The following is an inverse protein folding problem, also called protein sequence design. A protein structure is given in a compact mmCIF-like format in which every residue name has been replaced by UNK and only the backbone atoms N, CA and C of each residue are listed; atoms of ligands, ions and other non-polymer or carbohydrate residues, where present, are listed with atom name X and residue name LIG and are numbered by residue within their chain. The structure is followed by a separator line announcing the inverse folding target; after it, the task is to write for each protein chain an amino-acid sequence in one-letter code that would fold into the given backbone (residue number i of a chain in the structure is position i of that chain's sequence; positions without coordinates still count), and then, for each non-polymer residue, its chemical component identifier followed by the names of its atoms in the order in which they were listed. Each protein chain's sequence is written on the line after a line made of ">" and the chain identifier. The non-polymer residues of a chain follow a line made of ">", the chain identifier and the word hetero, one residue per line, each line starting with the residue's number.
data_IF_024851375530
#
_entry.id   IF_024851375530
#
_cell.length_a   1.000
_cell.length_b   1.000
_cell.length_c   1.000
_cell.angle_alpha   90.00
_cell.angle_beta   90.00
_cell.angle_gamma   90.00
#
_symmetry.space_group_name_H-M   'P 1'
#
loop_
_entity.id
_entity.type
_entity.pdbx_description
1 polymer ?
#
# COMPACT_ATOMS: atom_id res chain seq x y z
N UNK A 1 6.58 15.71 1.06
CA UNK A 1 5.47 15.81 0.54
C UNK A 1 4.11 15.09 0.89
N UNK A 2 3.08 15.66 2.09
CA UNK A 2 2.00 15.36 2.29
C UNK A 2 1.03 15.45 1.82
N UNK A 3 0.63 14.82 1.52
CA UNK A 3 -0.76 13.74 -0.04
C UNK A 3 -2.34 14.48 1.00
N UNK A 4 -2.63 15.30 0.10
CA UNK A 4 -4.01 15.66 0.27
C UNK A 4 -5.11 15.03 -0.68
N UNK A 5 -6.60 15.16 0.08
CA UNK A 5 -7.58 14.11 -0.47
C UNK A 5 -7.76 14.83 -1.81
N UNK A 6 -7.91 13.71 -2.84
CA UNK A 6 -7.37 13.41 -4.18
C UNK A 6 -6.31 13.47 -5.31
N UNK A 7 -5.28 13.34 -4.36
CA UNK A 7 -3.86 13.29 -4.52
C UNK A 7 -3.95 11.74 -5.58
N UNK A 8 -3.36 11.50 -6.49
CA UNK A 8 -3.16 10.60 -7.32
C UNK A 8 -1.90 10.35 -7.65
N UNK A 9 -1.32 9.12 -7.17
CA UNK A 9 0.26 8.30 -7.73
C UNK A 9 0.17 7.59 -8.71
N UNK A 10 0.54 7.76 -9.99
CA UNK A 10 0.01 6.90 -11.15
C UNK A 10 1.29 6.36 -11.11
N UNK A 11 2.04 5.11 -11.35
CA UNK A 11 2.91 4.56 -12.30
C UNK A 11 2.83 3.92 -13.45
N UNK A 12 3.16 4.18 -14.52
CA UNK A 12 2.68 4.05 -15.86
C UNK A 12 2.93 2.41 -16.28
N UNK A 13 4.35 2.55 -15.65
CA UNK A 13 5.33 1.42 -15.88
C UNK A 13 4.53 0.39 -15.17
N UNK A 14 4.52 0.01 -14.05
CA UNK A 14 3.97 -0.79 -13.16
C UNK A 14 2.19 -0.89 -13.68
N UNK A 15 1.55 0.05 -13.86
CA UNK A 15 0.26 -0.35 -13.75
C UNK A 15 -0.92 0.38 -12.84
N UNK A 16 -0.02 0.99 -11.76
CA UNK A 16 -0.77 1.21 -10.39
C UNK A 16 -1.15 2.70 -10.56
N UNK A 17 -2.09 3.02 -9.26
CA UNK A 17 -3.08 3.99 -9.47
C UNK A 17 -3.40 3.69 -7.96
N UNK A 18 -2.82 5.12 -7.17
CA UNK A 18 -3.11 4.97 -5.95
C UNK A 18 -4.30 6.59 -5.86
N UNK A 19 -4.99 6.48 -5.03
CA UNK A 19 -5.72 8.01 -5.04
C UNK A 19 -6.18 7.96 -3.65
N UNK A 20 -5.75 9.06 -2.99
CA UNK A 20 -6.16 9.54 -1.23
C UNK A 20 -7.35 9.91 -1.49
N UNK A 21 -8.34 8.85 -0.33
CA UNK A 21 -9.94 9.21 -0.13
C UNK A 21 -9.84 10.31 1.48
N UNK A 22 -9.06 9.85 2.32
CA UNK A 22 -8.53 10.46 3.72
C UNK A 22 -7.59 10.70 3.79
N UNK A 23 -7.38 11.55 5.11
CA UNK A 23 -6.10 11.99 5.83
C UNK A 23 -6.42 12.34 6.81
N UNK A 24 -4.92 12.13 7.56
CA UNK A 24 -4.75 12.34 9.03
C UNK A 24 -5.67 14.04 9.16
N UNK A 25 -5.19 14.83 8.42
CA UNK A 25 -5.57 16.09 8.37
C UNK A 25 -7.36 15.87 8.09
N UNK A 26 -8.09 15.28 7.40
CA UNK A 26 -9.39 14.87 7.35
C UNK A 26 -10.39 14.46 8.33
N UNK A 27 -9.10 13.23 9.41
CA UNK A 27 -10.35 12.42 10.08
C UNK A 27 -9.70 12.26 11.43
N UNK A 28 -9.04 13.76 12.03
CA UNK A 28 -8.21 14.24 13.25
C UNK A 28 -7.64 13.33 13.67
N UNK A 29 -6.45 12.61 12.62
CA UNK A 29 -5.82 11.98 12.85
C UNK A 29 -6.04 10.19 13.19
N UNK A 30 -7.15 9.73 12.47
CA UNK A 30 -7.33 8.54 13.04
C UNK A 30 -6.85 7.90 11.94
N UNK A 31 -7.12 7.77 10.46
CA UNK A 31 -6.50 7.05 9.50
C UNK A 31 -6.10 7.95 8.57
N UNK A 32 -5.23 7.08 7.48
CA UNK A 32 -5.09 7.44 6.02
C UNK A 32 -5.81 6.30 5.50
N UNK A 33 -6.89 6.80 4.27
CA UNK A 33 -7.44 5.63 3.24
C UNK A 33 -7.22 5.93 1.70
N UNK A 34 -6.75 5.16 1.14
CA UNK A 34 -6.44 5.02 -0.06
C UNK A 34 -7.40 4.34 -1.29
N UNK A 35 -7.54 4.43 -2.71
CA UNK A 35 -8.33 3.55 -3.41
C UNK A 35 -6.98 3.03 -4.22
N UNK A 36 -6.90 1.81 -3.98
CA UNK A 36 -5.73 1.54 -5.26
C UNK A 36 -6.63 1.17 -6.43
N UNK A 37 -5.43 0.92 -7.55
CA UNK A 37 -6.17 -0.27 -8.52
C UNK A 37 -4.36 -0.65 -9.07
N UNK A 38 -4.85 -2.08 -9.26
CA UNK A 38 -3.54 -3.26 -9.52
C UNK A 38 -3.80 -4.07 -10.67
N UNK A 39 -2.47 -4.20 -11.58
CA UNK A 39 -3.06 -4.59 -12.45
C UNK A 39 -3.12 -6.13 -12.19
N UNK A 40 -3.77 -6.89 -12.92
CA UNK A 40 -3.86 -8.61 -13.43
C UNK A 40 -2.60 -9.08 -13.25
N UNK A 41 -2.47 -10.13 -12.15
CA UNK A 41 -1.17 -10.87 -11.56
C UNK A 41 -0.18 -10.07 -11.19
N UNK A 42 -0.28 -8.56 -10.64
CA UNK A 42 1.01 -7.65 -10.09
C UNK A 42 1.55 -8.28 -9.06
N UNK A 43 3.06 -8.34 -9.28
CA UNK A 43 4.11 -9.14 -8.20
C UNK A 43 3.47 -8.37 -6.82
N UNK A 44 3.62 -8.79 -5.83
CA UNK A 44 3.65 -8.81 -4.42
C UNK A 44 5.16 -7.73 -4.23
N UNK A 45 5.02 -6.81 -3.35
CA UNK A 45 5.82 -6.27 -2.64
C UNK A 45 6.88 -7.42 -1.96
N UNK A 46 8.30 -7.10 -1.58
CA UNK A 46 8.62 -8.02 -0.54
C UNK A 46 7.73 -8.50 0.86
N UNK A 47 8.08 -9.11 1.99
CA UNK A 47 7.44 -9.71 2.67
C UNK A 47 8.02 -8.31 3.96
N UNK A 48 6.78 -8.12 4.57
CA UNK A 48 6.82 -6.94 5.31
C UNK A 48 5.73 -6.99 6.55
N UNK A 49 6.11 -6.34 7.20
CA UNK A 49 5.29 -5.39 8.53
C UNK A 49 4.78 -4.18 9.13
N UNK A 50 3.67 -3.67 9.35
CA UNK A 50 3.96 -2.77 10.15
C UNK A 50 3.84 -2.08 11.76
N UNK A 51 5.03 -1.63 12.24
CA UNK A 51 5.30 -2.48 14.07
C UNK A 51 3.84 -1.88 14.55
N UNK A 52 3.62 -0.54 14.19
CA UNK A 52 2.21 0.62 14.91
C UNK A 52 1.50 0.68 14.16
N UNK A 53 1.00 -0.22 13.10
CA UNK A 53 -0.28 0.10 12.37
C UNK A 53 -1.23 -0.93 12.22
N UNK A 54 -2.74 -0.91 12.05
CA UNK A 54 -3.16 -1.92 11.81
C UNK A 54 -3.58 -1.77 10.16
N UNK A 55 -3.91 -2.35 9.53
CA UNK A 55 -4.25 -2.69 7.61
C UNK A 55 -5.91 -2.95 7.84
N UNK A 56 -6.90 -2.44 7.15
CA UNK A 56 -7.60 -2.75 6.66
C UNK A 56 -8.20 -2.55 5.19
N UNK A 57 -8.45 -3.79 4.62
CA UNK A 57 -8.32 -3.77 3.13
C UNK A 57 -10.19 -4.54 2.72
N UNK A 58 -10.48 -3.66 1.73
CA UNK A 58 -11.79 -3.92 1.07
C UNK A 58 -11.79 -3.93 -0.20
N UNK A 59 -11.74 -4.77 -1.04
CA UNK A 59 -11.70 -5.50 -2.43
C UNK A 59 -13.01 -4.64 -2.70
N UNK A 60 -13.11 -3.71 -4.06
CA UNK A 60 -13.70 -3.20 -5.06
C UNK A 60 -14.23 -3.77 -5.81
N UNK A 61 -13.10 -4.73 -6.86
CA UNK A 61 -13.39 -5.27 -7.82
C UNK A 61 -12.08 -6.16 -8.00
N UNK A 62 -12.25 -7.42 -8.72
CA UNK A 62 -11.06 -8.73 -8.60
C UNK A 62 -10.55 -8.76 -7.70
N UNK A 63 -9.62 -9.01 -7.25
CA UNK A 63 -8.73 -9.80 -5.83
C UNK A 63 -8.08 -9.30 -5.54
N UNK A 64 -7.45 -9.90 -4.27
CA UNK A 64 -6.15 -9.56 -3.54
C UNK A 64 -5.73 -10.89 -3.33
N UNK A 65 -4.62 -11.56 -3.71
CA UNK A 65 -3.60 -12.77 -3.17
C UNK A 65 -2.48 -12.57 -2.43
N UNK A 66 -2.27 -13.30 -1.74
CA UNK A 66 -0.93 -13.45 -0.68
C UNK A 66 -0.79 -14.35 0.20
N UNK A 67 -0.13 -13.89 1.12
CA UNK A 67 -0.05 -14.59 2.52
C UNK A 67 0.25 -13.00 3.88
N UNK A 68 -1.13 -13.55 4.80
CA UNK A 68 -0.94 -13.09 5.97
C UNK A 68 -0.36 -13.59 7.39
N UNK A 69 0.16 -13.54 7.99
CA UNK A 69 1.03 -14.39 9.19
C UNK A 69 1.70 -15.81 8.27
N UNK A 70 1.29 -16.77 8.61
CA UNK A 70 1.65 -17.82 7.95
C UNK A 70 0.16 -18.19 6.78
N UNK A 71 -0.72 -17.99 6.36
CA UNK A 71 -1.70 -18.38 6.51
C UNK A 71 -1.73 -17.42 4.52
N UNK A 72 -2.25 -18.07 3.08
CA UNK A 72 -2.38 -17.90 2.22
C UNK A 72 -3.93 -17.18 2.31
N UNK A 73 -3.56 -16.72 1.30
CA UNK A 73 -5.62 -16.03 1.39
C UNK A 73 -5.55 -15.45 -0.30
N UNK A 74 -6.72 -15.15 -0.58
CA UNK A 74 -7.50 -15.04 -1.27
C UNK A 74 -8.64 -14.02 -1.26
N UNK A 75 -9.19 -13.33 -2.05
CA UNK A 75 -10.56 -12.12 -1.21
C UNK A 75 -11.13 -11.02 -2.43
N UNK A 76 -11.88 -11.87 -3.03
CA UNK A 76 -12.70 -11.21 -4.03
C UNK A 76 -13.36 -9.68 -3.71
N UNK A 77 -14.38 -9.31 -4.76
CA UNK A 77 -15.11 -8.25 -5.09
C UNK A 77 -16.02 -8.35 -3.77
N UNK A 78 -16.21 -7.27 -3.03
CA UNK A 78 -17.62 -7.51 -1.95
C UNK A 78 -17.05 -8.14 -0.46
N UNK A 79 -15.85 -8.22 -0.24
CA UNK A 79 -15.04 -9.27 0.71
C UNK A 79 -13.70 -8.05 1.22
N UNK A 80 -13.59 -8.37 2.76
CA UNK A 80 -11.87 -7.51 2.81
C UNK A 80 -11.44 -8.46 4.35
N UNK A 81 -10.55 -7.94 4.54
CA UNK A 81 -9.46 -8.43 5.59
C UNK A 81 -9.09 -7.60 6.66
N UNK A 82 -8.20 -7.91 7.60
CA UNK A 82 -7.41 -7.18 8.05
C UNK A 82 -6.06 -7.52 8.48
N UNK A 83 -4.63 -6.67 8.50
CA UNK A 83 -3.36 -6.85 8.65
C UNK A 83 -3.31 -6.34 9.93
N UNK A 84 -3.54 -7.12 11.37
CA UNK A 84 -2.74 -6.42 12.71
C UNK A 84 -1.77 -6.09 12.37
N UNK A 85 -1.13 -5.11 13.70
CA UNK A 85 0.23 -4.41 13.50
C UNK A 85 1.37 -5.83 13.74
N UNK A 86 2.68 -5.63 13.15
CA UNK A 86 3.45 -6.29 13.68
C UNK A 86 3.34 -8.13 12.90
N UNK A 87 2.02 -7.72 12.05
CA UNK A 87 2.02 -9.36 11.23
C UNK A 87 2.39 -9.37 9.87
N UNK A 88 4.03 -10.17 9.87
CA UNK A 88 4.30 -10.27 8.64
C UNK A 88 2.81 -10.70 7.06
N UNK A 89 3.55 -10.01 6.41
CA UNK A 89 2.37 -9.97 5.41
C UNK A 89 3.25 -9.71 3.78
N UNK A 90 2.53 -10.46 2.30
CA UNK A 90 2.41 -9.30 1.63
C UNK A 90 1.32 -10.06 1.07
N UNK A 91 0.91 -8.97 -0.46
CA UNK A 91 -0.20 -9.44 -1.40
C UNK A 91 0.34 -8.48 -2.83
N UNK A 92 -0.91 -9.32 -3.75
CA UNK A 92 -0.31 -8.40 -4.74
C UNK A 92 -2.45 -8.80 -5.42
N UNK A 93 -2.53 -8.62 -6.74
CA UNK A 93 -3.68 -8.77 -7.52
C UNK A 93 -3.50 -10.22 -8.14
N UNK A 94 -4.92 -10.77 -7.97
CA UNK A 94 -4.99 -11.42 -8.88
C UNK A 94 -5.15 -11.49 -10.31
N UNK A 95 -5.72 -12.47 -10.90
CA UNK A 95 -5.80 -12.93 -12.45
C UNK A 95 -6.52 -11.42 -13.24
N UNK A 96 -7.76 -11.54 -12.43
CA UNK A 96 -8.57 -10.44 -13.27
C UNK A 96 -7.73 -8.39 -13.26
N UNK A 97 -6.76 -8.37 -12.00
CA UNK A 97 -6.53 -7.30 -11.05
C UNK A 97 -7.19 -6.79 -9.72
N UNK A 98 -7.24 -5.78 -9.71
CA UNK A 98 -7.80 -5.22 -8.53
C UNK A 98 -8.04 -3.82 -8.22
N UNK A 99 -9.34 -3.52 -7.71
CA UNK A 99 -9.52 -2.17 -7.43
C UNK A 99 -9.95 -2.43 -5.54
N UNK A 100 -9.61 -1.55 -4.68
CA UNK A 100 -9.80 -1.67 -3.24
C UNK A 100 -9.62 -0.69 -2.63
N UNK A 101 -10.32 -0.82 -1.23
CA UNK A 101 -9.56 0.57 -0.69
C UNK A 101 -9.18 -0.32 0.61
N UNK A 102 -7.81 0.97 1.06
CA UNK A 102 -6.37 0.27 2.08
C UNK A 102 -6.88 1.05 2.72
N UNK A 103 -7.29 1.34 4.55
CA UNK A 103 -7.01 2.06 5.37
C UNK A 103 -5.81 1.65 6.70
N UNK A 104 -5.12 2.87 6.74
CA UNK A 104 -3.82 1.96 7.59
C UNK A 104 -4.55 3.13 8.89
N UNK A 105 -4.65 3.00 10.01
CA UNK A 105 -4.82 3.47 11.57
C UNK A 105 -4.01 3.16 12.75
N UNK A 106 -2.90 3.88 13.26
CA UNK A 106 -3.37 5.40 12.96
C UNK A 106 -1.91 5.06 11.46
N UNK A 107 -2.46 6.62 11.01
CA UNK A 107 -1.99 6.82 9.96
C UNK A 107 -0.48 7.50 9.72
N UNK A 108 0.25 7.63 10.97
CA UNK A 108 1.29 8.35 11.17
C UNK A 108 2.43 8.64 9.71
N UNK A 109 3.00 8.31 8.63
CA UNK A 109 3.86 9.18 7.88
C UNK A 109 3.61 8.01 6.90
N UNK A 110 2.57 7.32 6.69
CA UNK A 110 2.18 6.62 5.39
C UNK A 110 1.85 6.96 4.48
N UNK A 111 1.21 8.28 4.41
CA UNK A 111 1.25 8.95 3.34
C UNK A 111 2.02 9.56 2.24
N UNK A 112 2.90 10.10 3.22
CA UNK A 112 4.23 10.38 3.00
C UNK A 112 5.06 9.66 2.14
N UNK A 113 5.01 8.21 3.21
CA UNK A 113 5.85 7.05 2.27
C UNK A 113 5.04 6.81 1.10
N UNK A 114 4.31 6.95 1.02
CA UNK A 114 3.69 6.58 -0.38
C UNK A 114 3.97 7.54 -1.81
N UNK A 115 4.06 9.29 -1.15
CA UNK A 115 4.64 9.42 -2.12
C UNK A 115 6.25 9.75 -2.42
N UNK A 116 7.05 9.52 -1.26
CA UNK A 116 8.16 9.36 -1.26
C UNK A 116 9.32 8.10 -2.17
N UNK A 117 8.22 6.83 -2.24
CA UNK A 117 7.97 6.16 -2.84
C UNK A 117 8.17 6.09 -4.46
N UNK A 118 6.69 7.00 -4.68
CA UNK A 118 6.38 7.47 -5.76
C UNK A 118 7.45 8.49 -6.81
N UNK A 119 7.96 9.16 -5.87
CA UNK A 119 8.55 10.09 -6.54
C UNK A 119 10.01 9.42 -6.75
N UNK A 120 10.76 8.88 -5.81
CA UNK A 120 11.94 7.86 -6.25
C UNK A 120 11.97 6.72 -7.63
N UNK A 121 10.80 6.23 -7.57
CA UNK A 121 10.48 5.54 -8.86
C UNK A 121 10.40 6.47 -9.94
N UNK A 122 9.44 7.63 -10.05
CA UNK A 122 9.51 8.73 -11.43
C UNK A 122 10.72 8.82 -11.57
N UNK A 123 11.72 9.73 -10.31
CA UNK A 123 13.18 10.33 -10.72
C UNK A 123 14.13 8.98 -11.22
N UNK A 124 13.64 7.68 -11.20
CA UNK A 124 14.65 6.46 -11.72
C UNK A 124 13.82 5.73 -12.87
N UNK A 125 12.82 6.74 -13.74
CA UNK A 125 12.53 6.12 -14.95
C UNK A 125 11.19 5.27 -14.61
N UNK A 126 11.06 5.11 -13.93
CA UNK A 126 10.19 4.12 -13.06
C UNK A 126 10.70 2.68 -12.86
N UNK A 127 11.87 2.39 -12.76
CA UNK A 127 12.90 1.38 -12.58
C UNK A 127 14.05 1.46 -11.36
N UNK A 128 13.55 2.13 -10.26
CA UNK A 128 14.67 2.07 -9.15
C UNK A 128 14.86 1.17 -8.54
N UNK A 129 16.15 0.71 -8.53
CA UNK A 129 16.78 -0.52 -8.01
C UNK A 129 16.40 -0.42 -6.22
N UNK A 130 16.88 -1.47 -6.02
CA UNK A 130 16.76 -2.22 -4.58
C UNK A 130 17.49 -0.99 -3.56
N UNK A 131 18.73 -0.61 -4.26
CA UNK A 131 19.56 0.46 -2.73
C UNK A 131 18.68 2.08 -2.72
N UNK A 132 17.97 2.14 -3.79
CA UNK A 132 17.29 3.37 -3.99
C UNK A 132 15.94 3.59 -3.51
N UNK A 133 15.52 2.15 -3.61
CA UNK A 133 13.97 1.82 -1.83
C UNK A 133 13.70 1.82 -1.00
N UNK A 134 15.74 1.23 -0.62
CA UNK A 134 15.90 0.71 0.46
C UNK A 134 15.81 2.26 1.13
N UNK A 135 16.70 3.01 0.46
CA UNK A 135 16.64 4.36 1.23
C UNK A 135 16.02 5.24 1.75
N UNK A 136 14.75 4.94 0.77
CA UNK A 136 13.61 5.77 1.19
C UNK A 136 12.75 4.92 2.78
N UNK A 137 12.84 3.55 2.25
CA UNK A 137 11.82 3.24 3.38
C UNK A 137 12.74 2.69 4.50
N UNK A 138 14.00 3.11 4.66
CA UNK A 138 14.90 3.45 5.94
C UNK A 138 14.67 4.48 6.66
N UNK A 139 14.15 5.28 5.53
CA UNK A 139 13.69 6.62 6.60
C UNK A 139 11.98 6.89 7.30
N UNK A 140 11.34 5.63 7.16
CA UNK A 140 9.96 5.29 7.27
C UNK A 140 9.91 4.44 8.10
N UNK A 141 10.99 3.89 9.44
CA UNK A 141 11.16 2.66 10.15
C UNK A 141 9.54 2.83 11.07
N UNK A 142 9.04 3.36 11.69
CA UNK A 142 7.71 3.60 12.41
C UNK A 142 6.29 2.62 11.90
N UNK A 143 6.53 2.79 10.13
CA UNK A 143 5.30 2.76 9.00
C UNK A 143 5.65 1.66 8.25
N UNK A 144 6.93 0.98 8.43
CA UNK A 144 7.55 -0.06 7.34
C UNK A 144 8.52 -0.83 8.14
N UNK A 145 8.52 -2.22 8.47
CA UNK A 145 9.53 -3.10 8.00
C UNK A 145 9.60 -4.61 7.43
N UNK A 146 10.80 -4.96 6.37
CA UNK A 146 11.26 -5.62 5.80
C UNK A 146 11.50 -7.05 6.56
N UNK A 147 10.65 -7.93 6.60
CA UNK A 147 10.85 -9.93 7.38
C UNK A 147 11.54 -10.25 6.48
#
# INVERSE_FOLDING_TARGET
>A
MTPEVGTELVNPAAGTCTRFIATAATTDGAYVEIEATYPPDSPPPPRHLHPSQDEQFTVLRGSLRGSNADDDFEVAAGSGFTVPRGTPHLMGAGPDGATFRWRVSPPLRTGEMFVALWEVARDHDWAPDGMALFEVISQFGDEFCLC
#
